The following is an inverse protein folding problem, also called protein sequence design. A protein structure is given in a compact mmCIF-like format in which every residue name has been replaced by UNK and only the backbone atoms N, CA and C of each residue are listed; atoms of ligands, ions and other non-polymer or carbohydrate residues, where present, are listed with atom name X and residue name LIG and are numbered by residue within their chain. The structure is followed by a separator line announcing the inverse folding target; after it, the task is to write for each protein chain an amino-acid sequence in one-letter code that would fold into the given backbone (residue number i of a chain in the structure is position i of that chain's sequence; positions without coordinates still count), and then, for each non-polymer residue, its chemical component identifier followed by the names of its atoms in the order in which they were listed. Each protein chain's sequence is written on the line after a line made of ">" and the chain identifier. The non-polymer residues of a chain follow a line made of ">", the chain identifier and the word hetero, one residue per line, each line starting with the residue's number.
data_IF_844331303052
#
_entry.id   IF_844331303052
#
_cell.length_a   1.000
_cell.length_b   1.000
_cell.length_c   1.000
_cell.angle_alpha   90.00
_cell.angle_beta   90.00
_cell.angle_gamma   90.00
#
_symmetry.space_group_name_H-M   'P 1'
#
loop_
_entity.id
_entity.type
_entity.pdbx_description
1 polymer ?
#
# COMPACT_ATOMS: atom_id res chain seq x y z
N UNK A 1 14.71 -4.51 -8.11
CA UNK A 1 14.27 -3.47 -6.84
C UNK A 1 13.07 -3.30 -6.21
N UNK A 2 12.72 -3.33 -5.00
CA UNK A 2 12.32 -3.93 -4.01
C UNK A 2 11.52 -2.61 -3.61
N UNK A 3 9.86 -2.84 -4.09
CA UNK A 3 8.54 -1.76 -3.68
C UNK A 3 7.90 -1.52 -2.72
N UNK A 4 7.87 -0.64 -1.90
CA UNK A 4 6.74 -0.97 -0.18
C UNK A 4 5.58 0.14 -0.81
N UNK A 5 4.44 -0.66 -0.58
CA UNK A 5 3.31 0.02 -1.29
C UNK A 5 2.30 1.12 0.26
N UNK A 6 1.98 2.10 -0.15
CA UNK A 6 1.32 2.59 0.30
C UNK A 6 -0.28 2.30 0.56
N UNK A 7 -0.87 2.63 1.89
CA UNK A 7 -2.59 2.48 2.26
C UNK A 7 -3.45 3.06 0.66
N UNK A 8 -2.72 4.00 0.41
CA UNK A 8 -3.34 5.11 -0.78
C UNK A 8 -3.74 4.68 -2.11
N UNK A 9 -2.09 4.07 -2.47
CA UNK A 9 -1.75 3.45 -3.58
C UNK A 9 -2.75 2.06 -3.62
N UNK A 10 -2.59 1.35 -3.07
CA UNK A 10 -3.24 0.23 -2.95
C UNK A 10 -5.35 0.25 -3.16
N UNK A 11 -5.53 1.64 -2.21
CA UNK A 11 -6.98 1.54 -2.58
C UNK A 11 -7.15 2.29 -3.77
N UNK A 12 -6.09 2.95 -4.34
CA UNK A 12 -6.27 3.86 -5.66
C UNK A 12 -6.33 2.38 -6.76
N UNK A 13 -5.41 1.48 -6.84
CA UNK A 13 -5.17 0.71 -7.49
C UNK A 13 -6.37 -0.11 -7.61
N UNK A 14 -7.17 -0.56 -6.28
CA UNK A 14 -8.10 -1.21 -6.34
C UNK A 14 -9.15 -0.46 -7.05
N UNK A 15 -9.45 0.46 -6.61
CA UNK A 15 -11.13 1.26 -7.51
C UNK A 15 -10.75 1.56 -9.05
N UNK A 16 -9.61 1.67 -9.07
CA UNK A 16 -9.00 1.76 -10.77
C UNK A 16 -9.15 0.21 -11.62
N UNK A 17 -8.83 -0.41 -10.77
CA UNK A 17 -8.56 -1.83 -11.31
C UNK A 17 -7.46 -2.20 -12.24
N UNK A 18 -5.92 -1.44 -11.50
CA UNK A 18 -4.80 -0.99 -12.26
C UNK A 18 -4.31 -2.41 -11.91
N UNK A 19 -3.39 -3.32 -12.43
CA UNK A 19 -2.52 -4.30 -12.31
C UNK A 19 -0.97 -3.58 -12.05
N UNK A 20 -0.73 -3.91 -10.51
CA UNK A 20 0.46 -3.05 -10.24
C UNK A 20 1.56 -3.84 -10.16
N UNK A 21 1.37 -5.25 -10.45
CA UNK A 21 2.47 -5.87 -11.19
C UNK A 21 3.08 -5.61 -12.53
N UNK A 22 2.39 -4.96 -13.63
CA UNK A 22 2.45 -4.41 -14.62
C UNK A 22 3.22 -3.24 -14.62
N UNK A 23 2.80 -2.70 -13.34
CA UNK A 23 4.16 -0.91 -13.03
C UNK A 23 4.95 -1.66 -12.27
N UNK A 24 5.16 -2.59 -11.70
CA UNK A 24 6.44 -2.48 -10.71
C UNK A 24 7.06 -4.00 -10.68
N UNK A 25 8.01 -3.18 -11.48
CA UNK A 25 9.21 -4.47 -11.94
C UNK A 25 9.71 -4.78 -10.69
N UNK A 26 9.51 -5.89 -9.48
CA UNK A 26 10.04 -6.75 -8.70
C UNK A 26 9.33 -6.98 -7.81
N UNK A 27 9.77 -7.43 -6.65
CA UNK A 27 8.81 -7.86 -5.33
C UNK A 27 7.87 -6.86 -4.09
N UNK A 28 7.08 -7.03 -4.45
CA UNK A 28 5.96 -6.15 -3.73
C UNK A 28 5.92 -6.15 -1.61
N UNK A 29 6.45 -5.62 -1.61
CA UNK A 29 6.29 -5.23 0.46
C UNK A 29 4.68 -4.51 0.47
N UNK A 30 4.42 -4.89 1.89
CA UNK A 30 3.57 -4.01 2.21
C UNK A 30 3.01 -4.46 3.92
N UNK A 31 3.57 -2.96 4.29
CA UNK A 31 3.28 -2.51 5.97
C UNK A 31 2.28 -3.40 6.52
N UNK A 32 2.61 -4.25 7.53
CA UNK A 32 1.47 -4.25 8.43
C UNK A 32 0.38 -3.80 8.77
N UNK A 33 0.92 -2.33 8.63
CA UNK A 33 0.20 -1.21 8.97
C UNK A 33 -0.64 -0.80 8.55
N UNK A 34 -0.52 -0.76 7.21
CA UNK A 34 -1.46 -0.66 5.93
C UNK A 34 -2.45 -1.77 6.00
N UNK A 35 -1.98 -2.88 6.17
CA UNK A 35 -2.89 -4.00 5.55
C UNK A 35 -3.85 -3.48 7.58
N UNK A 36 -3.37 -4.08 8.57
CA UNK A 36 -4.67 -3.50 9.16
C UNK A 36 -5.28 -2.39 9.14
N UNK A 37 -4.65 -0.96 9.05
CA UNK A 37 -5.77 0.15 7.98
C UNK A 37 -6.68 -0.32 7.23
N UNK A 38 -6.60 -1.46 6.17
CA UNK A 38 -7.21 -1.86 5.45
C UNK A 38 -8.27 -2.60 6.00
N UNK A 39 -7.95 -3.69 6.72
CA UNK A 39 -8.37 -4.41 7.27
C UNK A 39 -9.57 -3.65 8.64
N UNK A 40 -9.19 -2.97 8.53
CA UNK A 40 -10.31 -2.05 9.97
C UNK A 40 -11.42 -0.92 8.80
N UNK A 41 -10.97 -0.90 7.87
CA UNK A 41 -11.53 -0.33 7.04
C UNK A 41 -12.40 -1.01 6.37
N UNK A 42 -12.24 -1.98 5.60
CA UNK A 42 -13.02 -3.12 5.39
C UNK A 42 -14.21 -3.55 6.21
N UNK A 43 -13.92 -3.56 7.66
CA UNK A 43 -15.04 -4.04 8.45
C UNK A 43 -15.46 -3.10 9.54
N UNK A 44 -15.26 -1.67 9.43
CA UNK A 44 -15.66 -0.21 9.89
C UNK A 44 -16.78 0.53 9.13
N UNK A 45 -16.13 0.52 7.80
CA UNK A 45 -17.55 1.44 6.46
C UNK A 45 -18.42 1.15 6.65
N UNK A 46 -19.57 1.43 7.18
CA UNK A 46 -20.66 1.50 7.20
C UNK A 46 -21.56 0.97 5.58
N UNK A 47 -21.06 1.80 4.79
CA UNK A 47 -21.58 1.95 3.44
C UNK A 47 -20.12 2.59 2.24
N UNK A 48 -20.35 2.15 1.20
CA UNK A 48 -19.61 2.98 -0.17
C UNK A 48 -18.36 2.20 -0.60
N UNK A 49 -18.23 3.13 -1.91
CA UNK A 49 -16.77 2.65 -3.02
C UNK A 49 -15.71 2.36 -1.90
N UNK A 50 -15.35 2.90 -0.64
CA UNK A 50 -14.36 2.93 -0.03
C UNK A 50 -13.96 1.38 0.72
N UNK A 51 -15.38 0.94 1.02
CA UNK A 51 -15.32 -0.71 1.53
C UNK A 51 -15.03 -1.44 1.16
N UNK A 52 -15.47 -1.28 -0.51
CA UNK A 52 -15.35 -2.45 -1.69
C UNK A 52 -14.14 -2.02 -2.18
N UNK A 53 -13.31 -0.75 -2.14
CA UNK A 53 -11.63 -0.69 -2.52
C UNK A 53 -11.13 -1.31 -1.50
N UNK A 54 -11.29 -1.59 -0.28
CA UNK A 54 -10.27 -1.83 0.91
C UNK A 54 -9.98 -3.79 1.11
N UNK A 55 -11.73 -4.09 0.64
CA UNK A 55 -12.05 -5.49 0.59
C UNK A 55 -11.21 -6.15 -1.15
N UNK A 56 -11.38 -4.96 -1.80
CA UNK A 56 -10.73 -5.40 -3.40
C UNK A 56 -9.21 -5.45 -3.35
N UNK A 57 -8.75 -4.34 -2.22
CA UNK A 57 -7.44 -4.09 -2.07
C UNK A 57 -6.50 -5.57 -1.18
N UNK A 58 -7.23 -5.66 -0.04
CA UNK A 58 -6.89 -7.17 0.60
C UNK A 58 -6.84 -8.47 -0.23
N UNK A 59 -8.10 -8.78 -1.18
CA UNK A 59 -8.09 -9.38 -2.23
C UNK A 59 -6.89 -9.78 -3.14
N UNK A 60 -6.59 -8.88 -3.44
CA UNK A 60 -5.42 -8.62 -4.34
C UNK A 60 -3.77 -8.92 -3.49
N UNK A 61 -3.84 -8.19 -2.40
CA UNK A 61 -2.55 -8.88 -1.65
C UNK A 61 -2.53 -10.56 -1.11
N UNK A 62 -3.56 -10.87 -1.08
CA UNK A 62 -4.13 -12.20 -1.18
C UNK A 62 -3.66 -13.11 -2.16
N UNK A 63 -3.83 -13.06 -3.18
CA UNK A 63 -4.43 -13.40 -4.34
C UNK A 63 -2.70 -13.45 -5.21
N UNK A 64 -2.41 -12.06 -5.24
CA UNK A 64 -0.85 -11.97 -5.98
C UNK A 64 0.36 -12.14 -4.73
N UNK A 65 0.25 -13.12 -3.62
CA UNK A 65 0.96 -13.05 -2.49
C UNK A 65 2.04 -12.01 -1.91
N UNK A 66 2.12 -11.23 -1.78
CA UNK A 66 2.54 -9.83 -1.98
C UNK A 66 2.97 -9.94 -0.43
N UNK A 67 4.46 -9.86 0.25
CA UNK A 67 4.70 -10.25 1.23
C UNK A 67 4.55 -8.85 2.48
N UNK A 68 3.95 -8.87 2.80
CA UNK A 68 4.04 -8.32 4.54
C UNK A 68 5.03 -8.26 5.19
N UNK A 69 5.37 -7.25 5.27
CA UNK A 69 6.66 -6.53 6.37
C UNK A 69 5.84 -6.27 7.62
N UNK A 70 6.56 -6.39 8.61
CA UNK A 70 6.02 -5.73 10.37
C UNK A 70 7.05 -4.28 10.26
N UNK A 71 6.34 -3.07 9.94
CA UNK A 71 7.20 -1.73 10.58
C UNK A 71 6.12 -1.92 12.03
N UNK A 72 7.60 -1.31 13.13
CA UNK A 72 7.13 -0.93 14.63
C UNK A 72 5.72 0.03 14.35
N UNK A 73 5.15 0.07 15.16
CA UNK A 73 3.91 0.77 15.82
C UNK A 73 4.40 2.61 15.40
N UNK A 74 3.65 3.13 14.77
CA UNK A 74 3.45 4.41 14.49
C UNK A 74 3.37 5.14 13.43
N UNK A 75 3.62 6.44 13.00
CA UNK A 75 2.93 7.08 11.89
C UNK A 75 3.57 6.25 10.18
N UNK A 76 2.95 5.51 9.77
CA UNK A 76 2.78 4.74 9.02
C UNK A 76 3.30 5.48 7.52
N UNK A 77 3.25 6.78 7.17
CA UNK A 77 3.85 7.22 6.16
C UNK A 77 5.62 7.42 6.79
N UNK A 78 6.04 8.07 7.96
CA UNK A 78 7.12 8.09 8.12
C UNK A 78 7.80 6.92 8.00
N UNK A 79 7.27 5.77 8.72
CA UNK A 79 7.93 4.52 8.86
C UNK A 79 8.45 3.60 7.44
N UNK A 80 7.42 4.12 6.78
CA UNK A 80 7.28 3.42 5.23
C UNK A 80 8.52 4.23 4.50
N UNK A 81 8.77 5.47 5.07
CA UNK A 81 9.73 6.50 4.40
C UNK A 81 11.34 5.80 4.87
N UNK A 82 11.38 5.66 6.22
CA UNK A 82 12.81 5.51 6.78
C UNK A 82 12.79 3.88 6.54
N UNK A 83 12.02 2.67 6.56
CA UNK A 83 12.34 1.49 6.05
C UNK A 83 12.76 1.68 4.60
N UNK A 84 12.23 2.34 3.66
CA UNK A 84 12.56 2.16 2.28
C UNK A 84 14.01 2.89 2.17
N UNK A 85 14.52 4.49 3.07
CA UNK A 85 15.65 4.49 2.80
C UNK A 85 16.78 3.72 3.60
N UNK A 86 16.06 2.89 4.31
CA UNK A 86 17.34 1.74 4.87
C UNK A 86 17.47 0.89 4.32
N UNK A 87 16.88 0.07 3.62
CA UNK A 87 16.95 -1.15 2.53
C UNK A 87 17.22 -0.27 1.19
N UNK A 88 17.48 0.83 0.52
CA UNK A 88 17.38 1.18 -0.83
C UNK A 88 15.66 1.08 -1.61
N UNK A 89 14.85 1.10 -0.89
CA UNK A 89 13.60 0.38 -1.91
C UNK A 89 12.92 1.85 -2.54
N UNK A 90 12.08 1.52 -3.22
CA UNK A 90 10.54 2.24 -3.72
C UNK A 90 9.83 2.19 -2.93
N UNK A 91 9.35 3.78 -2.60
CA UNK A 91 8.22 3.90 -1.79
C UNK A 91 6.98 4.13 -3.44
N UNK A 92 6.20 3.81 -3.12
CA UNK A 92 4.49 3.75 -4.03
C UNK A 92 3.92 4.08 -3.51
N UNK A 93 3.60 5.55 -3.54
CA UNK A 93 2.18 6.02 -3.13
C UNK A 93 1.77 6.60 -3.93
N UNK A 94 0.42 6.72 -4.12
CA UNK A 94 -0.52 7.89 -5.30
C UNK A 94 -0.89 8.64 -5.01
N UNK A 95 -0.47 9.33 -3.64
CA UNK A 95 -0.20 10.98 -3.28
C UNK A 95 0.07 11.91 -4.31
N UNK A 96 -0.51 12.82 -5.12
CA UNK A 96 -0.05 13.75 -6.16
C UNK A 96 1.30 14.29 -5.64
N UNK A 97 1.12 14.66 -4.24
CA UNK A 97 1.72 15.38 -3.53
C UNK A 97 3.53 15.10 -3.12
N UNK A 98 3.14 13.70 -3.22
CA UNK A 98 4.27 13.15 -3.24
C UNK A 98 5.31 12.72 -3.93
N UNK A 99 4.83 13.07 -5.57
CA UNK A 99 5.58 12.99 -6.81
C UNK A 99 6.19 14.49 -6.86
N UNK A 100 5.99 15.29 -6.15
CA UNK A 100 6.75 16.82 -5.98
C UNK A 100 7.91 16.79 -5.20
N UNK A 101 7.52 16.21 -3.80
CA UNK A 101 9.34 16.19 -3.01
C UNK A 101 10.42 14.81 -3.65
N UNK A 102 10.54 14.02 -3.86
CA UNK A 102 11.23 13.56 -4.62
C UNK A 102 11.81 13.83 -6.29
N UNK A 103 12.25 15.05 -6.54
CA UNK A 103 12.33 15.99 -7.79
C UNK A 103 14.01 16.77 -7.05
#
# INVERSE_FOLDING_TARGET
>A
MTTIIDTNALIYAAKKKQDLDRKIFGPILIPNLVHAELEKLSKTAKKGADKAAAKLAMQIIDHKKWKIVNLEKGHTDTRIKEYAKEHGFAVLTFDKELKRSLR
#
